data_IF_684491426900
#
_entry.id   IF_684491426900
#
_cell.length_a   1.000
_cell.length_b   1.000
_cell.length_c   1.000
_cell.angle_alpha   90.00
_cell.angle_beta   90.00
_cell.angle_gamma   90.00
#
_symmetry.space_group_name_H-M   'P 1'
#
loop_
_entity.id
_entity.type
_entity.pdbx_description
1 polymer ?
#
# COMPACT_ATOMS: atom_id res chain seq x y z
N UNK A 1 -14.39 -9.75 18.96
CA UNK A 1 -12.91 -9.18 18.68
C UNK A 1 -12.25 -9.00 17.72
N UNK A 2 -11.46 -8.23 16.89
CA UNK A 2 -10.40 -7.90 15.63
C UNK A 2 -10.11 -9.28 15.41
N UNK A 3 -10.08 -10.67 15.86
CA UNK A 3 -10.04 -11.44 15.56
C UNK A 3 -11.38 -12.40 14.62
N UNK A 4 -12.23 -12.05 15.75
CA UNK A 4 -13.59 -12.94 15.68
C UNK A 4 -14.47 -12.68 14.04
N UNK A 5 -14.78 -13.44 13.35
CA UNK A 5 -15.93 -13.22 12.33
C UNK A 5 -17.40 -12.87 12.73
N UNK A 6 -17.55 -11.78 12.48
CA UNK A 6 -18.60 -10.85 12.23
C UNK A 6 -19.89 -11.82 12.21
N UNK A 7 -20.91 -11.77 13.11
CA UNK A 7 -22.09 -12.62 12.92
C UNK A 7 -23.45 -12.29 11.93
N UNK A 8 -23.01 -11.14 11.63
CA UNK A 8 -24.28 -9.99 10.83
C UNK A 8 -24.12 -9.41 9.68
N UNK A 9 -24.14 -8.83 9.00
CA UNK A 9 -24.17 -7.68 8.26
C UNK A 9 -24.33 -6.63 8.84
N UNK A 10 -25.67 -6.12 9.64
CA UNK A 10 -25.60 -4.83 10.73
C UNK A 10 -24.47 -4.51 11.67
N UNK A 11 -23.49 -5.72 11.98
CA UNK A 11 -22.24 -5.40 12.55
C UNK A 11 -21.09 -5.22 12.67
N UNK A 12 -20.58 -4.69 10.72
CA UNK A 12 -19.85 -4.52 10.46
C UNK A 12 -19.07 -3.27 10.14
N UNK A 13 -18.11 -2.94 10.65
CA UNK A 13 -17.84 -1.79 11.17
C UNK A 13 -16.56 -1.59 9.96
N UNK A 14 -16.20 -0.49 9.22
CA UNK A 14 -15.00 0.13 8.14
C UNK A 14 -14.25 0.69 9.88
N UNK A 15 -12.94 0.60 9.39
CA UNK A 15 -11.54 0.49 10.18
C UNK A 15 -10.27 1.27 9.42
N UNK A 16 -9.48 2.16 10.08
CA UNK A 16 -8.46 2.11 9.34
C UNK A 16 -7.56 0.88 10.05
N UNK A 17 -6.49 0.62 9.30
CA UNK A 17 -5.90 -0.79 9.71
C UNK A 17 -4.50 -0.88 9.57
N UNK A 18 -3.68 -0.57 9.92
CA UNK A 18 -2.14 -0.68 10.16
C UNK A 18 -1.76 -1.99 9.82
N UNK A 19 -1.03 -2.29 8.80
CA UNK A 19 -0.01 -3.97 9.29
C UNK A 19 0.56 -4.17 9.74
N UNK A 20 1.55 -3.01 10.01
CA UNK A 20 2.93 -3.11 11.36
C UNK A 20 2.41 -3.50 12.10
N UNK A 21 1.36 -2.45 13.04
CA UNK A 21 1.16 -2.42 14.06
C UNK A 21 0.02 -3.43 14.64
N UNK A 22 -0.98 -3.69 13.67
CA UNK A 22 -1.99 -4.66 13.75
C UNK A 22 -3.01 -3.40 14.54
N UNK A 23 -2.93 -2.15 14.28
CA UNK A 23 -3.96 -1.24 15.14
C UNK A 23 -5.07 -0.91 14.16
N UNK A 24 -6.41 -1.39 14.28
CA UNK A 24 -7.49 -0.81 13.78
C UNK A 24 -7.86 0.43 14.47
N UNK A 25 -7.88 1.40 14.03
CA UNK A 25 -8.59 2.71 14.26
C UNK A 25 -8.48 3.86 13.48
N UNK A 26 -9.49 4.66 13.03
CA UNK A 26 -10.48 4.90 14.20
C UNK A 26 -12.19 3.61 13.27
N UNK A 27 -12.49 3.25 13.84
CA UNK A 27 -14.00 2.36 13.62
C UNK A 27 -15.03 2.93 14.02
N UNK A 28 -15.92 2.54 12.44
CA UNK A 28 -16.87 2.74 12.56
C UNK A 28 -17.81 2.17 11.27
N UNK A 29 -19.23 2.27 11.78
CA UNK A 29 -20.09 1.88 11.55
C UNK A 29 -20.07 2.20 9.61
N UNK A 30 -20.21 1.07 8.91
CA UNK A 30 -20.08 1.39 7.25
C UNK A 30 -20.46 2.30 6.77
N UNK A 31 -21.93 2.78 7.21
CA UNK A 31 -23.01 3.83 6.74
C UNK A 31 -22.54 5.43 6.89
N UNK A 32 -21.62 5.46 7.96
CA UNK A 32 -21.05 6.81 8.45
C UNK A 32 -19.58 6.74 7.60
N UNK A 33 -19.25 5.96 7.35
CA UNK A 33 -18.03 6.29 6.55
C UNK A 33 -18.75 7.44 4.73
N UNK A 34 -18.03 8.10 4.20
CA UNK A 34 -18.43 9.22 3.39
C UNK A 34 -17.41 9.21 2.17
N UNK A 35 -18.30 8.49 1.05
CA UNK A 35 -17.19 8.69 -0.05
C UNK A 35 -16.98 10.24 -0.66
N UNK A 36 -16.02 10.78 -0.87
CA UNK A 36 -15.99 12.56 -1.49
C UNK A 36 -14.77 12.39 -2.16
N UNK A 37 -14.32 13.49 -2.25
CA UNK A 37 -12.85 14.04 -3.09
C UNK A 37 -12.18 14.90 -2.03
N UNK A 38 -10.88 14.17 -2.17
CA UNK A 38 -10.23 14.73 -1.14
C UNK A 38 -9.16 15.86 -1.90
N UNK A 39 -8.76 17.17 -0.90
CA UNK A 39 -7.73 18.20 -2.04
C UNK A 39 -6.28 17.56 -1.98
N UNK A 40 -5.77 16.91 -0.73
CA UNK A 40 -4.39 16.26 -1.01
C UNK A 40 -4.38 14.99 -0.14
N UNK A 41 -3.65 13.98 -0.78
CA UNK A 41 -3.04 12.72 0.36
C UNK A 41 -1.74 12.65 0.26
N UNK A 42 -0.80 12.03 0.95
CA UNK A 42 0.02 11.51 1.53
C UNK A 42 0.55 10.49 0.82
N UNK A 43 1.88 10.01 1.25
CA UNK A 43 2.50 8.49 0.43
C UNK A 43 1.90 7.50 1.23
N UNK A 44 1.59 7.80 2.68
CA UNK A 44 0.47 6.57 3.03
C UNK A 44 -1.11 6.54 3.28
N UNK A 45 -0.98 7.30 2.06
CA UNK A 45 -2.41 7.18 1.91
C UNK A 45 -3.09 8.08 2.29
N UNK A 46 -3.09 9.08 3.41
CA UNK A 46 -3.95 9.63 4.31
C UNK A 46 -4.48 11.33 3.53
N UNK A 47 -5.12 11.58 3.99
CA UNK A 47 -6.03 12.30 2.82
C UNK A 47 -6.49 13.95 3.57
N UNK A 48 -6.45 14.78 3.32
CA UNK A 48 -7.10 16.28 3.79
C UNK A 48 -8.26 16.69 2.51
N UNK A 49 -9.55 17.25 3.45
CA UNK A 49 -10.69 17.41 2.42
C UNK A 49 -10.44 18.99 2.00
N UNK A 50 -10.29 19.67 2.82
CA UNK A 50 -10.18 21.37 3.22
C UNK A 50 -8.84 21.73 3.12
N UNK A 51 -8.35 22.11 1.95
CA UNK A 51 -6.90 22.91 2.21
C UNK A 51 -7.19 24.17 1.11
N UNK A 52 -7.37 25.14 1.48
CA UNK A 52 -8.05 26.40 1.17
C UNK A 52 -7.07 27.17 -0.09
N UNK A 53 -5.73 26.36 -0.04
CA UNK A 53 -4.39 26.66 -0.69
C UNK A 53 -4.35 25.69 -2.07
N UNK A 54 -5.12 24.36 -1.88
CA UNK A 54 -4.75 23.40 -2.96
C UNK A 54 -5.78 23.75 -4.67
N UNK A 55 -4.74 23.62 -5.56
CA UNK A 55 -4.71 23.75 -6.51
C UNK A 55 -4.58 22.53 -7.69
N UNK A 56 -4.50 21.49 -7.05
CA UNK A 56 -4.30 20.29 -7.16
C UNK A 56 -5.14 19.67 -7.98
N UNK A 57 -5.18 18.45 -8.04
CA UNK A 57 -6.28 17.60 -8.61
C UNK A 57 -6.77 16.30 -7.67
N UNK A 58 -8.03 16.79 -7.47
CA UNK A 58 -8.80 16.16 -6.18
C UNK A 58 -9.01 14.52 -6.65
N UNK A 59 -8.88 13.90 -5.56
CA UNK A 59 -8.75 12.29 -5.29
C UNK A 59 -9.94 12.23 -4.79
N UNK A 60 -10.34 10.44 -5.29
CA UNK A 60 -11.21 9.95 -4.58
C UNK A 60 -10.70 9.65 -3.06
N UNK A 61 -11.49 9.82 -2.28
CA UNK A 61 -10.95 9.18 -0.99
C UNK A 61 -12.32 8.87 0.12
N UNK A 62 -12.44 8.42 0.86
CA UNK A 62 -13.30 7.71 2.21
C UNK A 62 -12.93 8.24 3.40
N UNK A 63 -14.02 8.65 4.20
CA UNK A 63 -13.68 9.69 5.46
C UNK A 63 -14.92 9.24 6.68
N UNK A 64 -13.97 9.31 7.69
CA UNK A 64 -15.09 8.82 8.50
C UNK A 64 -16.01 10.07 9.30
N UNK A 65 -16.57 10.05 10.26
CA UNK A 65 -17.11 11.18 10.97
C UNK A 65 -15.38 11.77 11.92
N UNK A 66 -14.92 11.51 12.46
CA UNK A 66 -13.82 11.85 13.14
C UNK A 66 -13.03 12.86 11.92
N UNK A 67 -13.68 13.23 10.50
CA UNK A 67 -12.89 13.98 9.68
C UNK A 67 -10.92 13.35 9.46
N UNK A 68 -11.15 11.91 9.86
CA UNK A 68 -9.61 10.98 9.22
C UNK A 68 -10.16 10.59 7.46
N UNK A 69 -9.35 10.75 7.06
CA UNK A 69 -9.62 10.68 5.40
C UNK A 69 -8.66 9.69 4.98
N UNK A 70 -8.79 8.65 3.99
CA UNK A 70 -7.64 7.72 3.42
C UNK A 70 -8.40 7.78 1.83
N UNK A 71 -6.70 7.64 0.85
CA UNK A 71 -7.06 7.48 -0.53
C UNK A 71 -8.11 6.08 -0.88
N UNK A 72 -9.19 6.22 -1.67
CA UNK A 72 -10.07 5.02 -1.57
C UNK A 72 -11.35 5.12 -2.82
N UNK A 73 -10.59 4.70 -4.07
CA UNK A 73 -11.73 4.93 -5.20
C UNK A 73 -12.75 3.64 -5.57
N UNK A 74 -12.71 3.38 -4.75
CA UNK A 74 -14.19 1.64 -4.28
C UNK A 74 -14.01 0.97 -5.13
N UNK A 75 -13.37 0.49 -6.23
CA UNK A 75 -12.82 -0.46 -6.55
C UNK A 75 -12.37 -1.76 -5.60
N UNK A 76 -11.46 -1.15 -5.48
CA UNK A 76 -10.38 -2.76 -4.38
C UNK A 76 -11.39 -2.77 -3.21
N UNK A 77 -12.25 -3.92 -2.82
CA UNK A 77 -12.79 -4.10 -1.49
C UNK A 77 -12.29 -3.91 -0.48
N UNK A 78 -12.48 -3.15 1.07
CA UNK A 78 -11.78 -3.35 2.16
C UNK A 78 -11.46 -4.86 1.87
N UNK A 79 -10.37 -5.20 3.69
CA UNK A 79 -9.60 -6.20 3.92
C UNK A 79 -10.60 -6.75 4.84
N UNK A 80 -10.97 -8.06 5.17
CA UNK A 80 -11.48 -8.63 6.16
C UNK A 80 -10.08 -8.34 7.18
N UNK A 81 -10.86 -7.57 8.50
CA UNK A 81 -9.26 -7.36 9.34
C UNK A 81 -9.17 -8.61 10.06
N UNK A 82 -10.53 -9.65 10.19
CA UNK A 82 -10.28 -11.13 11.27
C UNK A 82 -9.48 -12.08 10.07
N UNK A 83 -9.56 -12.15 8.65
CA UNK A 83 -9.23 -12.87 7.68
C UNK A 83 -7.27 -13.03 7.58
N UNK A 84 -7.16 -11.29 7.63
CA UNK A 84 -5.71 -11.13 7.52
C UNK A 84 -4.85 -11.18 8.74
N UNK A 85 -5.75 -11.30 10.08
CA UNK A 85 -4.80 -11.53 11.25
C UNK A 85 -4.80 -13.11 11.36
N UNK A 86 -5.66 -14.31 10.95
CA UNK A 86 -5.85 -15.25 11.22
C UNK A 86 -4.62 -15.92 10.33
N UNK A 87 -3.88 -15.15 9.57
CA UNK A 87 -2.76 -15.76 8.53
C UNK A 87 -3.25 -16.17 7.25
N UNK A 88 -4.70 -16.48 6.85
CA UNK A 88 -4.81 -16.83 5.66
C UNK A 88 -4.16 -16.39 4.66
N UNK A 89 -4.03 -17.38 3.13
CA UNK A 89 -2.85 -16.68 2.08
C UNK A 89 -4.02 -15.11 1.54
N UNK A 90 -2.50 -14.30 1.81
CA UNK A 90 -3.13 -13.12 1.14
C UNK A 90 -3.96 -13.02 -0.51
N UNK A 91 -4.79 -12.68 0.06
CA UNK A 91 -6.16 -12.57 -1.16
C UNK A 91 -5.81 -11.37 -1.80
N UNK A 92 -4.57 -11.99 -3.06
CA UNK A 92 -4.48 -10.38 -3.71
C UNK A 92 -5.63 -10.06 -4.59
N UNK A 93 -5.39 -8.71 -4.69
CA UNK A 93 -6.74 -7.87 -5.30
C UNK A 93 -6.84 -8.92 -6.61
N UNK A 94 -7.91 -9.24 -7.06
CA UNK A 94 -8.35 -9.43 -8.13
C UNK A 94 -8.12 -9.13 -9.49
N UNK A 95 -7.93 -7.52 -9.45
CA UNK A 95 -7.54 -6.43 -10.48
C UNK A 95 -6.59 -6.49 -10.28
N UNK A 96 -5.57 -6.48 -9.08
CA UNK A 96 -4.04 -6.63 -9.35
C UNK A 96 -3.67 -7.60 -10.26
N UNK A 97 -4.42 -8.87 -9.45
CA UNK A 97 -3.75 -10.76 -10.44
C UNK A 97 -3.99 -10.63 -12.05
N UNK A 98 -5.46 -9.77 -12.44
CA UNK A 98 -5.50 -9.75 -13.64
C UNK A 98 -4.26 -8.43 -14.28
N UNK A 99 -4.19 -7.16 -13.51
CA UNK A 99 -3.25 -5.97 -14.29
C UNK A 99 -1.98 -6.70 -14.33
N UNK A 100 -1.38 -7.80 -13.79
CA UNK A 100 -0.10 -8.41 -13.60
C UNK A 100 0.19 -9.43 -14.33
N UNK A 101 -1.15 -9.74 -14.81
CA UNK A 101 -1.58 -11.16 -16.05
C UNK A 101 -1.77 -12.78 -15.26
N UNK A 102 -1.50 -12.15 -13.93
CA UNK A 102 -1.51 -13.94 -13.18
C UNK A 102 -2.50 -14.60 -13.56
N UNK A 103 -3.85 -13.82 -13.97
CA UNK A 103 -4.92 -14.71 -13.93
C UNK A 103 -4.95 -15.95 -14.76
N UNK A 104 -5.53 -17.21 -13.96
CA UNK A 104 -5.19 -18.48 -14.41
C UNK A 104 -4.17 -19.42 -14.47
N UNK A 105 -2.86 -18.87 -13.67
CA UNK A 105 -1.65 -19.40 -13.72
C UNK A 105 -1.56 -20.11 -12.07
N UNK A 106 -1.16 -21.46 -12.10
CA UNK A 106 -1.33 -22.24 -10.79
C UNK A 106 0.53 -22.46 -10.27
N UNK A 107 1.14 -22.72 -11.61
CA UNK A 107 2.04 -22.86 -11.87
C UNK A 107 3.34 -21.53 -11.28
N UNK A 108 3.67 -22.06 -10.27
CA UNK A 108 4.99 -20.86 -9.28
C UNK A 108 6.15 -20.12 -9.91
N UNK A 109 6.67 -21.42 -11.21
CA UNK A 109 8.06 -21.07 -11.71
C UNK A 109 7.15 -19.95 -13.05
N UNK A 110 5.89 -20.17 -13.34
CA UNK A 110 5.14 -19.72 -14.78
C UNK A 110 5.07 -17.63 -13.68
N UNK A 111 4.59 -18.09 -12.79
CA UNK A 111 3.83 -16.87 -11.43
C UNK A 111 5.62 -15.94 -11.73
N UNK A 112 6.31 -16.98 -10.79
CA UNK A 112 7.92 -16.09 -10.73
C UNK A 112 8.41 -15.30 -12.16
N UNK A 113 8.39 -16.18 -12.98
CA UNK A 113 8.92 -15.41 -14.19
C UNK A 113 7.96 -14.30 -14.88
N UNK A 114 6.95 -14.69 -14.48
CA UNK A 114 5.91 -13.63 -15.18
C UNK A 114 6.21 -12.27 -14.40
N UNK A 115 6.14 -12.00 -13.47
CA UNK A 115 6.53 -11.69 -12.42
C UNK A 115 7.79 -10.56 -12.22
N UNK A 116 8.92 -10.90 -13.08
CA UNK A 116 9.73 -10.80 -13.16
C UNK A 116 10.34 -9.85 -14.23
N UNK A 117 9.57 -10.19 -15.07
CA UNK A 117 9.11 -9.77 -16.34
C UNK A 117 8.51 -8.75 -16.64
N UNK A 118 7.28 -8.19 -15.48
CA UNK A 118 6.88 -6.88 -15.34
C UNK A 118 7.58 -5.89 -14.77
N UNK A 119 8.30 -6.76 -13.71
CA UNK A 119 9.14 -5.46 -12.96
C UNK A 119 10.49 -5.20 -13.59
N UNK A 120 11.11 -6.25 -14.84
CA UNK A 120 11.63 -5.33 -15.98
C UNK A 120 10.95 -4.56 -16.46
N UNK A 121 10.28 -4.71 -17.36
CA UNK A 121 9.45 -3.57 -17.82
C UNK A 121 8.96 -2.54 -17.48
N UNK A 122 8.84 -2.25 -15.96
CA UNK A 122 8.82 -1.44 -14.85
C UNK A 122 9.64 -0.68 -14.88
N UNK A 123 10.54 -0.96 -14.70
CA UNK A 123 11.67 -0.74 -14.56
C UNK A 123 12.53 0.18 -15.58
N UNK A 124 11.95 -0.41 -17.08
CA UNK A 124 12.58 0.08 -18.85
C UNK A 124 12.10 1.19 -18.34
N UNK A 125 10.93 1.24 -18.00
CA UNK A 125 10.01 2.99 -18.14
C UNK A 125 10.64 4.24 -17.71
N UNK A 126 11.21 3.87 -16.33
CA UNK A 126 12.00 4.68 -15.30
C UNK A 126 13.23 5.56 -16.28
N UNK A 127 13.32 6.69 -15.93
CA UNK A 127 14.51 7.34 -16.02
C UNK A 127 15.83 6.74 -15.17
N UNK A 128 16.77 7.16 -15.64
CA UNK A 128 17.91 6.83 -15.04
C UNK A 128 18.02 7.56 -13.12
N UNK A 129 17.47 8.89 -13.36
CA UNK A 129 17.63 9.64 -12.05
C UNK A 129 16.85 8.72 -11.17
N UNK A 130 15.14 8.60 -11.79
CA UNK A 130 13.90 7.62 -10.71
C UNK A 130 14.78 6.29 -10.17
N UNK A 131 15.80 5.34 -11.76
CA UNK A 131 16.08 4.22 -10.69
C UNK A 131 17.26 4.12 -9.90
N UNK A 132 18.15 5.52 -9.87
CA UNK A 132 19.08 5.71 -8.94
C UNK A 132 18.86 5.78 -7.34
N UNK A 133 17.26 7.16 -7.33
CA UNK A 133 16.47 6.63 -6.59
C UNK A 133 15.78 5.91 -5.56
N UNK A 134 15.54 4.95 -6.68
CA UNK A 134 15.26 3.54 -5.79
C UNK A 134 15.93 2.75 -5.98
N UNK A 135 17.13 2.54 -6.20
CA UNK A 135 18.47 1.90 -5.46
C UNK A 135 18.56 1.78 -4.43
N UNK A 136 19.09 0.60 -4.25
CA UNK A 136 19.83 0.63 -2.54
C UNK A 136 20.85 1.27 -2.62
N UNK A 137 20.73 1.85 -1.24
CA UNK A 137 21.87 3.47 -1.06
C UNK A 137 23.61 3.30 -0.55
N UNK A 138 24.27 3.81 -0.91
CA UNK A 138 25.82 3.18 -0.23
C UNK A 138 26.06 2.74 0.79
N UNK A 139 25.49 3.24 1.88
CA UNK A 139 25.64 2.95 3.19
C UNK A 139 24.85 2.06 3.89
N UNK A 140 23.34 1.41 3.06
CA UNK A 140 22.82 0.48 3.25
C UNK A 140 23.74 -1.19 2.37
N UNK A 141 23.86 -0.76 1.25
CA UNK A 141 25.34 -1.77 0.68
C UNK A 141 26.73 -2.38 1.15
N UNK A 142 27.20 -0.83 1.17
CA UNK A 142 28.36 -0.85 1.88
C UNK A 142 28.08 -0.81 3.57
N UNK A 143 28.65 -1.70 4.24
CA UNK A 143 28.51 -1.63 6.08
C UNK A 143 29.78 -1.53 6.61
N UNK A 144 30.84 -2.20 5.40
CA UNK A 144 31.95 -1.81 6.44
C UNK A 144 33.16 -1.80 4.99
N UNK A 145 34.35 -0.92 5.09
CA UNK A 145 35.22 -0.98 3.77
C UNK A 145 36.29 0.00 4.57
N UNK A 146 37.36 -1.18 4.22
CA UNK A 146 39.19 -0.88 4.48
C UNK A 146 39.70 -0.96 3.05
N UNK A 147 40.70 -0.27 2.95
CA UNK A 147 41.59 -0.56 1.87
C UNK A 147 43.07 -0.35 2.33
N UNK A 148 43.76 -1.04 2.49
CA UNK A 148 45.28 -0.98 3.08
C UNK A 148 45.78 -0.81 4.41
N UNK A 149 44.50 -1.45 5.07
CA UNK A 149 44.11 -0.88 6.49
C UNK A 149 43.90 0.50 7.32
N UNK A 150 42.94 1.07 5.86
CA UNK A 150 42.55 2.45 6.67
C UNK A 150 41.23 2.23 5.72
N UNK A 151 40.02 3.18 7.01
CA UNK A 151 38.71 3.08 6.36
C UNK A 151 39.02 4.28 5.20
N UNK A 152 38.03 3.69 4.43
CA UNK A 152 37.43 4.56 3.07
C UNK A 152 36.41 5.53 3.17
N UNK A 153 36.27 6.17 2.41
CA UNK A 153 35.14 7.13 2.63
C UNK A 153 33.79 6.30 1.50
N UNK A 154 32.89 6.18 2.35
CA UNK A 154 31.91 5.62 1.36
C UNK A 154 30.98 6.59 0.75
N UNK A 155 31.11 8.27 1.13
CA UNK A 155 30.51 9.22 0.47
C UNK A 155 31.07 9.83 -0.62
N UNK A 156 32.61 9.41 -0.89
CA UNK A 156 32.86 10.65 -1.58
C UNK A 156 33.03 9.89 -2.64
#
# INVERSE_FOLDING_TARGET
>A
TKLDEPTGFEDHCICAFDRNTNDAWPCFLKDTWESTECDTCNEHAFCTKDNATSKGHKSPCLCAPSRFCVAYNGKTPPIEIWTYLKGGPPTEDPNFLEAMGFQGMTDEVAIVTKAKENIMFAMATLSMEDREKLSTTKRELVQKCSFNGKACDIDA
#
